data_IF_224300288653
#
_entry.id   IF_224300288653
#
_cell.length_a   1.000
_cell.length_b   1.000
_cell.length_c   1.000
_cell.angle_alpha   90.00
_cell.angle_beta   90.00
_cell.angle_gamma   90.00
#
_symmetry.space_group_name_H-M   'P 1'
#
loop_
_entity.id
_entity.type
_entity.pdbx_description
1 polymer ?
#
# COMPACT_ATOMS: atom_id res chain seq x y z
N UNK A 1 -37.91 34.39 14.46
CA UNK A 1 -37.09 33.15 15.02
C UNK A 1 -37.64 31.53 14.88
N UNK A 2 -37.10 31.12 13.44
CA UNK A 2 -37.71 30.13 12.68
C UNK A 2 -37.07 28.14 13.50
N UNK A 3 -37.99 28.22 14.20
CA UNK A 3 -37.60 26.95 15.25
C UNK A 3 -37.38 26.21 14.06
N UNK A 4 -36.57 25.16 13.78
CA UNK A 4 -35.75 24.05 13.25
C UNK A 4 -36.92 22.66 14.17
N UNK A 5 -37.57 22.27 13.32
CA UNK A 5 -38.63 21.47 13.64
C UNK A 5 -37.32 20.21 13.73
N UNK A 6 -37.23 19.53 15.07
CA UNK A 6 -36.91 18.33 15.74
C UNK A 6 -38.25 17.29 14.38
N UNK A 7 -37.24 16.91 13.02
CA UNK A 7 -37.95 15.49 12.80
C UNK A 7 -37.45 14.61 13.32
N UNK A 8 -38.23 14.24 14.17
CA UNK A 8 -38.23 12.64 14.82
C UNK A 8 -38.08 11.63 13.76
N UNK A 9 -37.12 11.37 13.05
CA UNK A 9 -37.05 10.08 12.06
C UNK A 9 -37.22 8.84 12.99
N UNK A 10 -38.42 8.74 12.61
CA UNK A 10 -38.75 7.28 13.08
C UNK A 10 -37.88 6.38 12.31
N UNK A 11 -36.75 5.53 12.64
CA UNK A 11 -35.99 4.47 12.15
C UNK A 11 -36.94 3.36 12.25
N UNK A 12 -37.07 2.77 10.80
CA UNK A 12 -37.83 1.32 10.97
C UNK A 12 -36.55 0.57 11.14
N UNK A 13 -36.82 -1.05 11.40
CA UNK A 13 -35.90 -2.31 11.78
C UNK A 13 -34.99 -2.40 10.70
N UNK A 14 -35.94 -2.10 9.63
CA UNK A 14 -35.27 -2.27 7.93
C UNK A 14 -34.16 -1.15 8.01
N UNK A 15 -34.25 0.09 7.93
CA UNK A 15 -33.56 1.07 7.50
C UNK A 15 -32.21 0.93 8.85
N UNK A 16 -32.68 0.46 10.01
CA UNK A 16 -31.28 -0.04 10.77
C UNK A 16 -30.56 -1.19 10.59
N UNK A 17 -31.08 -1.94 9.87
CA UNK A 17 -30.11 -2.63 9.29
C UNK A 17 -29.78 -2.31 7.68
N UNK A 18 -29.72 -1.60 7.14
CA UNK A 18 -29.53 -0.70 5.73
C UNK A 18 -28.37 0.27 7.16
N UNK A 19 -28.43 0.99 7.96
CA UNK A 19 -27.34 1.59 8.53
C UNK A 19 -25.87 0.31 8.77
N UNK A 20 -27.17 -0.59 9.44
CA UNK A 20 -25.56 -1.05 9.96
C UNK A 20 -24.61 -2.26 8.47
N UNK A 21 -25.44 -2.18 7.58
CA UNK A 21 -24.48 -2.56 6.67
C UNK A 21 -23.80 -1.86 5.68
N UNK A 22 -24.19 -0.85 6.03
CA UNK A 22 -23.50 0.67 5.23
C UNK A 22 -22.24 0.91 6.06
N UNK A 23 -22.36 1.05 7.33
CA UNK A 23 -21.10 1.13 8.20
C UNK A 23 -20.38 0.13 7.92
N UNK A 24 -20.55 -1.16 7.91
CA UNK A 24 -19.36 -2.44 7.67
C UNK A 24 -19.34 -2.30 6.26
N UNK A 25 -19.91 -2.23 5.20
CA UNK A 25 -19.19 -1.79 3.55
C UNK A 25 -18.15 -0.80 3.56
N UNK A 26 -19.39 0.72 4.45
CA UNK A 26 -18.12 2.09 4.67
C UNK A 26 -16.46 1.30 5.44
N UNK A 27 -16.71 0.42 6.36
CA UNK A 27 -15.31 0.76 7.45
C UNK A 27 -14.40 -0.04 6.35
N UNK A 28 -14.94 -1.46 5.31
CA UNK A 28 -14.15 -2.43 4.93
C UNK A 28 -13.93 -1.47 3.73
N UNK A 29 -14.58 -0.10 2.79
CA UNK A 29 -13.66 0.22 1.95
C UNK A 29 -12.94 1.49 2.17
N UNK A 30 -13.00 1.76 2.92
CA UNK A 30 -11.83 2.75 4.04
C UNK A 30 -10.71 2.05 4.10
N UNK A 31 -10.75 0.59 4.97
CA UNK A 31 -9.25 -0.30 5.34
C UNK A 31 -9.20 -0.55 3.64
N UNK A 32 -9.24 -0.81 2.63
CA UNK A 32 -9.20 -1.39 1.64
C UNK A 32 -8.95 -0.15 0.93
N UNK A 33 -9.60 0.97 1.30
CA UNK A 33 -8.35 2.52 0.38
C UNK A 33 -7.23 2.51 1.69
N UNK A 34 -7.06 2.42 2.21
CA UNK A 34 -5.32 2.61 3.09
C UNK A 34 -4.43 1.42 2.59
N UNK A 35 -5.14 -0.11 2.69
CA UNK A 35 -4.24 -0.92 1.65
C UNK A 35 -3.46 -0.56 0.62
N UNK A 36 -4.62 0.11 -0.15
CA UNK A 36 -3.69 0.31 -1.54
C UNK A 36 -3.16 1.70 -1.49
N UNK A 37 -3.18 2.87 -0.86
CA UNK A 37 -2.25 3.77 -0.55
C UNK A 37 -0.89 2.96 0.03
N UNK A 38 -0.91 2.53 1.53
CA UNK A 38 -0.12 2.15 1.87
C UNK A 38 1.49 0.68 0.66
N UNK A 39 0.63 0.34 -0.10
CA UNK A 39 1.01 -0.48 -1.34
C UNK A 39 1.61 0.35 -1.94
N UNK A 40 0.73 1.25 -2.36
CA UNK A 40 1.50 2.49 -3.66
C UNK A 40 2.88 3.01 -3.30
N UNK A 41 2.99 3.62 -1.89
CA UNK A 41 3.94 4.02 -1.34
C UNK A 41 4.89 3.22 -1.11
N UNK A 42 5.21 1.89 -0.98
CA UNK A 42 5.89 0.58 -0.99
C UNK A 42 6.24 0.65 -2.00
N UNK A 43 5.74 0.36 -3.26
CA UNK A 43 5.89 0.70 -4.70
C UNK A 43 6.86 1.76 -5.32
N UNK A 44 6.41 3.42 -4.88
CA UNK A 44 7.33 4.15 -4.74
C UNK A 44 8.35 3.66 -4.12
N UNK A 45 8.71 3.58 -3.17
CA UNK A 45 10.28 3.22 -1.91
C UNK A 45 10.70 2.17 -2.74
N UNK A 46 10.47 1.30 -3.20
CA UNK A 46 11.01 0.32 -3.97
C UNK A 46 12.11 0.57 -5.68
N UNK A 47 10.66 1.35 -6.21
CA UNK A 47 11.36 2.82 -7.68
C UNK A 47 12.36 2.92 -7.16
N UNK A 48 12.59 4.26 -6.01
CA UNK A 48 13.24 4.81 -5.69
C UNK A 48 14.97 3.85 -5.43
N UNK A 49 14.56 2.86 -4.85
CA UNK A 49 15.48 2.30 -4.02
C UNK A 49 16.32 1.51 -5.69
N UNK A 50 15.65 0.82 -6.05
CA UNK A 50 16.02 0.04 -7.39
C UNK A 50 16.85 1.22 -8.43
N UNK A 51 16.48 2.44 -8.47
CA UNK A 51 17.19 3.02 -9.60
C UNK A 51 18.14 3.90 -8.74
N UNK A 52 18.19 4.45 -7.20
CA UNK A 52 19.42 4.73 -6.50
C UNK A 52 20.36 4.04 -6.86
N UNK A 53 20.50 2.39 -6.31
CA UNK A 53 21.39 1.13 -6.86
C UNK A 53 21.84 1.00 -8.20
N UNK A 54 21.10 0.85 -9.06
CA UNK A 54 21.38 1.19 -10.76
C UNK A 54 21.88 2.36 -10.72
N UNK A 55 21.79 2.94 -11.05
CA UNK A 55 22.54 4.50 -10.91
C UNK A 55 23.97 4.25 -9.96
N UNK A 56 24.35 4.00 -9.02
CA UNK A 56 25.21 3.67 -7.80
C UNK A 56 25.96 2.81 -8.69
N UNK A 57 25.53 1.49 -8.71
CA UNK A 57 26.28 0.89 -9.85
C UNK A 57 27.56 0.79 -10.91
N UNK A 58 26.22 1.59 -11.95
CA UNK A 58 26.97 2.09 -13.33
C UNK A 58 27.82 2.95 -12.77
N UNK A 59 28.08 3.94 -11.97
CA UNK A 59 28.56 5.09 -11.55
C UNK A 59 30.34 4.60 -11.03
N UNK A 60 30.03 3.78 -9.94
CA UNK A 60 30.68 3.23 -8.77
C UNK A 60 31.44 2.14 -9.33
N UNK A 61 30.79 1.14 -10.61
CA UNK A 61 30.92 -0.40 -10.45
C UNK A 61 31.39 -1.17 -9.10
N UNK A 62 30.11 -1.18 -8.68
CA UNK A 62 29.34 -1.93 -7.82
C UNK A 62 29.21 -2.61 -8.34
N UNK A 63 29.39 -4.39 -7.81
CA UNK A 63 29.62 -5.94 -8.33
C UNK A 63 28.33 -6.51 -7.10
N UNK A 64 28.14 -5.90 -5.48
CA UNK A 64 27.61 -6.74 -4.92
C UNK A 64 27.22 -5.58 -3.79
N UNK A 65 26.21 -5.40 -3.38
CA UNK A 65 25.74 -4.17 -2.13
C UNK A 65 24.98 -5.30 -0.64
N UNK A 66 25.14 -4.85 0.04
CA UNK A 66 24.39 -5.49 1.58
C UNK A 66 23.39 -5.09 1.56
N UNK A 67 22.32 -5.89 1.73
CA UNK A 67 20.67 -6.51 1.22
C UNK A 67 20.18 -6.19 2.88
N UNK A 68 19.65 -5.43 3.55
CA UNK A 68 18.60 -5.89 4.93
C UNK A 68 17.45 -6.88 5.12
N UNK A 69 17.88 -7.80 5.44
CA UNK A 69 17.13 -8.89 5.52
C UNK A 69 16.66 -8.91 7.38
N UNK A 70 15.22 -8.92 7.85
CA UNK A 70 15.22 -8.72 9.31
C UNK A 70 16.37 -7.30 9.78
N UNK A 71 16.77 -8.04 10.49
CA UNK A 71 17.63 -7.42 11.50
C UNK A 71 19.13 -7.29 10.99
N UNK A 72 19.90 -8.35 9.74
CA UNK A 72 21.01 -8.61 9.14
C UNK A 72 20.97 -8.24 7.81
N UNK A 73 22.36 -7.79 7.93
CA UNK A 73 22.81 -7.77 6.31
C UNK A 73 23.55 -8.60 5.36
N UNK A 74 22.94 -9.24 4.78
CA UNK A 74 23.38 -10.10 3.52
C UNK A 74 23.82 -9.35 2.35
N UNK A 75 25.62 -9.98 1.84
CA UNK A 75 26.17 -9.07 0.51
C UNK A 75 25.57 -9.71 -0.51
N UNK A 76 24.67 -9.67 -1.20
CA UNK A 76 24.60 -9.77 -2.49
C UNK A 76 25.02 -9.34 -4.11
N UNK A 77 25.00 -10.00 -4.92
CA UNK A 77 25.40 -9.35 -6.37
C UNK A 77 24.18 -8.13 -6.58
N UNK A 78 24.94 -6.95 -6.97
CA UNK A 78 24.17 -5.89 -6.94
C UNK A 78 22.72 -6.13 -8.57
N UNK A 79 23.25 -6.80 -9.40
CA UNK A 79 22.18 -7.47 -10.39
C UNK A 79 20.54 -8.22 -9.62
N UNK A 80 21.27 -9.32 -8.84
CA UNK A 80 20.54 -10.14 -8.24
C UNK A 80 19.48 -9.38 -7.02
N UNK A 81 20.24 -8.31 -6.61
CA UNK A 81 19.24 -7.23 -6.07
C UNK A 81 18.62 -6.81 -6.68
N UNK A 82 18.47 -6.12 -7.82
CA UNK A 82 17.60 -5.51 -8.95
C UNK A 82 16.44 -6.66 -9.19
N UNK A 83 16.88 -7.54 -9.37
CA UNK A 83 15.82 -8.70 -10.12
C UNK A 83 14.84 -8.90 -8.66
N UNK A 84 15.40 -8.78 -7.90
CA UNK A 84 14.40 -9.33 -6.86
C UNK A 84 13.72 -7.94 -6.26
N UNK A 85 14.13 -6.65 -6.36
CA UNK A 85 13.37 -5.54 -6.20
C UNK A 85 12.02 -5.47 -7.76
N UNK A 86 12.73 -5.52 -8.63
CA UNK A 86 11.43 -5.58 -9.95
C UNK A 86 10.37 -7.01 -9.25
N UNK A 87 11.11 -8.06 -9.69
CA UNK A 87 9.76 -9.13 -8.93
C UNK A 87 8.84 -8.59 -7.93
N UNK A 88 9.33 -7.72 -6.56
CA UNK A 88 8.78 -7.97 -5.33
C UNK A 88 7.89 -6.67 -6.45
N UNK A 89 8.18 -5.25 -6.95
CA UNK A 89 7.67 -4.42 -7.72
C UNK A 89 6.02 -5.09 -8.09
N UNK A 90 6.87 -5.97 -9.37
CA UNK A 90 5.56 -6.76 -9.98
C UNK A 90 4.70 -7.66 -9.21
N UNK A 91 4.74 -8.11 -8.08
CA UNK A 91 4.02 -8.75 -7.47
C UNK A 91 3.08 -8.05 -6.72
N UNK A 92 3.43 -6.58 -6.51
CA UNK A 92 2.47 -5.67 -5.69
C UNK A 92 1.24 -5.24 -6.11
N UNK A 93 2.27 -4.39 -7.52
CA UNK A 93 1.51 -4.03 -8.82
C UNK A 93 -0.18 -5.14 -9.11
N UNK A 94 0.33 -6.25 -9.42
CA UNK A 94 -0.56 -7.05 -9.35
C UNK A 94 -1.88 -7.03 -8.32
N UNK A 95 -1.20 -7.10 -6.75
CA UNK A 95 -2.19 -7.61 -5.52
C UNK A 95 -3.06 -5.55 -5.68
N UNK A 96 -2.55 -5.09 -6.22
CA UNK A 96 -3.56 -3.42 -5.96
C UNK A 96 -4.34 -4.05 -7.70
N UNK A 97 -4.05 -4.64 -8.83
CA UNK A 97 -5.15 -4.62 -9.60
C UNK A 97 -6.04 -5.86 -9.23
N UNK A 98 -5.73 -6.94 -8.82
CA UNK A 98 -6.22 -7.63 -7.99
C UNK A 98 -7.73 -7.46 -7.08
#
# INVERSE_FOLDING_TARGET
MSATKDVEVHVEFSDQQNINTFSRNNAKLTELKEEIEAKRKELTSLSDAREALDELAILSDIPAAPLLVGETFLIEPTDDILTSLDTRKAKIEKEIED
#
